data_IF_272055585560
#
_entry.id   IF_272055585560
#
_cell.length_a   1.000
_cell.length_b   1.000
_cell.length_c   1.000
_cell.angle_alpha   90.00
_cell.angle_beta   90.00
_cell.angle_gamma   90.00
#
_symmetry.space_group_name_H-M   'P 1'
#
loop_
_entity.id
_entity.type
_entity.pdbx_description
1 polymer ?
#
# COMPACT_ATOMS: atom_id res chain seq x y z
N UNK A 1 -25.90 -5.55 8.61
CA UNK A 1 -25.33 -4.89 9.75
C UNK A 1 -25.84 -3.68 10.04
N UNK A 2 -25.94 -3.49 11.51
CA UNK A 2 -26.57 -2.42 12.13
C UNK A 2 -25.67 -0.69 11.61
N UNK A 3 -24.59 -0.71 11.66
CA UNK A 3 -24.04 0.38 11.28
C UNK A 3 -24.25 0.58 9.85
N UNK A 4 -24.18 -0.35 8.80
CA UNK A 4 -24.48 0.72 7.35
C UNK A 4 -26.35 0.82 7.57
N UNK A 5 -27.50 0.33 8.46
CA UNK A 5 -28.56 0.96 8.49
C UNK A 5 -28.52 2.33 8.82
N UNK A 6 -27.66 2.68 9.71
CA UNK A 6 -27.23 4.21 10.55
C UNK A 6 -27.03 5.31 9.21
N UNK A 7 -26.45 4.51 8.24
CA UNK A 7 -26.27 5.52 6.76
C UNK A 7 -26.97 5.59 5.59
N UNK A 8 -27.90 4.65 6.64
CA UNK A 8 -29.08 4.81 4.98
C UNK A 8 -29.01 4.02 3.86
N UNK A 9 -27.69 3.11 3.88
CA UNK A 9 -27.34 2.45 2.72
C UNK A 9 -27.54 1.03 3.09
N UNK A 10 -28.29 0.24 1.53
CA UNK A 10 -28.47 -0.76 1.50
C UNK A 10 -27.21 -1.74 1.45
N UNK A 11 -27.26 -2.75 2.36
CA UNK A 11 -25.87 -3.89 1.94
C UNK A 11 -26.40 -4.41 1.04
N UNK A 12 -25.35 -4.31 -0.20
CA UNK A 12 -24.70 -4.89 -1.07
C UNK A 12 -23.79 -6.09 -1.03
N UNK A 13 -24.14 -7.51 -0.80
CA UNK A 13 -23.20 -8.69 -0.71
C UNK A 13 -22.34 -8.59 -1.87
N UNK A 14 -21.30 -8.51 -1.93
CA UNK A 14 -19.49 -8.69 -2.55
C UNK A 14 -19.44 -7.13 -2.51
N UNK A 15 -19.88 -6.37 -2.73
CA UNK A 15 -19.38 -4.76 -3.23
C UNK A 15 -18.70 -4.12 -1.82
N UNK A 16 -19.75 -4.25 -0.67
CA UNK A 16 -19.17 -3.47 0.75
C UNK A 16 -18.11 -4.47 0.66
N UNK A 17 -18.01 -5.72 0.46
CA UNK A 17 -16.90 -6.43 1.23
C UNK A 17 -15.06 -6.56 0.68
N UNK A 18 -15.28 -5.62 -0.64
CA UNK A 18 -14.47 -5.47 -1.32
C UNK A 18 -13.50 -3.81 -0.39
N UNK A 19 -14.11 -3.01 -0.41
CA UNK A 19 -14.25 -1.76 -0.25
C UNK A 19 -13.41 -1.73 1.73
N UNK A 20 -13.94 -2.65 2.69
CA UNK A 20 -13.69 -3.02 4.03
C UNK A 20 -12.09 -2.99 4.01
N UNK A 21 -11.96 -4.43 3.48
CA UNK A 21 -10.52 -4.79 3.49
C UNK A 21 -9.42 -4.33 2.63
N UNK A 22 -10.24 -3.63 1.48
CA UNK A 22 -9.65 -2.88 0.73
C UNK A 22 -8.63 -1.25 1.32
N UNK A 23 -9.44 -0.56 1.79
CA UNK A 23 -9.29 0.35 2.49
C UNK A 23 -7.98 0.17 3.83
N UNK A 24 -8.56 -1.45 4.71
CA UNK A 24 -7.42 -1.56 5.49
C UNK A 24 -5.89 -2.06 4.92
N UNK A 25 -6.37 -2.36 4.03
CA UNK A 25 -5.08 -2.99 3.12
C UNK A 25 -3.73 -1.94 2.81
N UNK A 26 -4.93 -0.81 2.42
CA UNK A 26 -4.23 0.68 2.01
C UNK A 26 -3.31 1.46 3.17
N UNK A 27 -4.10 0.79 4.55
CA UNK A 27 -3.54 1.61 5.63
C UNK A 27 -2.22 1.00 6.20
N UNK A 28 -1.98 -0.38 5.84
CA UNK A 28 -1.23 -0.94 6.09
C UNK A 28 -0.14 -0.99 5.24
N UNK A 29 -0.58 -0.48 3.69
CA UNK A 29 0.65 -0.51 2.52
C UNK A 29 1.14 1.19 2.64
N UNK A 30 0.65 2.04 3.51
CA UNK A 30 1.01 3.17 3.75
C UNK A 30 2.13 2.93 4.53
N UNK A 31 2.18 2.65 5.89
CA UNK A 31 2.72 2.36 7.20
C UNK A 31 3.63 1.76 6.66
N UNK A 32 3.94 0.65 5.63
CA UNK A 32 4.89 0.14 4.83
C UNK A 32 5.87 1.34 4.06
N UNK A 33 5.24 1.56 3.50
CA UNK A 33 5.99 2.91 2.23
C UNK A 33 6.39 3.96 3.00
N UNK A 34 6.21 4.31 4.69
CA UNK A 34 6.53 5.26 5.59
C UNK A 34 7.99 4.33 6.09
N UNK A 35 8.04 3.25 6.58
CA UNK A 35 8.77 2.42 6.93
C UNK A 35 10.23 1.94 6.10
N UNK A 36 10.02 1.79 4.78
CA UNK A 36 10.94 1.62 3.73
C UNK A 36 11.16 2.85 3.29
N UNK A 37 10.47 4.36 2.88
CA UNK A 37 10.96 5.44 2.94
C UNK A 37 11.78 5.81 4.35
N UNK A 38 11.84 5.75 5.07
CA UNK A 38 12.58 6.18 6.51
C UNK A 38 14.04 5.45 6.01
N UNK A 39 13.80 4.03 5.81
CA UNK A 39 15.17 3.50 5.59
C UNK A 39 15.54 3.47 4.19
N UNK A 40 15.27 4.29 3.01
CA UNK A 40 15.81 4.67 1.63
C UNK A 40 16.43 6.08 2.35
N UNK A 41 16.28 6.86 2.98
CA UNK A 41 16.67 8.31 3.46
C UNK A 41 17.87 7.83 4.18
N UNK A 42 17.43 6.84 5.54
CA UNK A 42 18.56 6.45 6.43
C UNK A 42 19.97 5.91 5.63
N UNK A 43 19.72 4.58 5.05
CA UNK A 43 20.71 3.96 4.79
C UNK A 43 21.06 3.95 3.06
N UNK A 44 20.27 4.47 2.28
CA UNK A 44 20.61 4.34 0.79
C UNK A 44 22.03 5.41 0.60
N UNK A 45 22.44 5.95 1.14
CA UNK A 45 23.70 7.16 0.73
C UNK A 45 24.56 5.74 1.25
N UNK A 46 24.44 4.97 2.04
CA UNK A 46 25.76 4.00 2.42
C UNK A 46 25.42 2.87 1.59
N UNK A 47 24.91 2.19 1.10
CA UNK A 47 24.55 1.57 -0.13
C UNK A 47 25.78 1.36 -1.30
N UNK A 48 26.18 3.51 -1.65
CA UNK A 48 26.97 3.08 -2.22
C UNK A 48 28.31 3.48 -2.39
N UNK A 49 28.76 3.24 -0.60
CA UNK A 49 29.87 3.23 0.36
C UNK A 49 30.27 1.61 -0.52
N UNK A 50 29.33 0.92 -0.47
CA UNK A 50 29.62 -0.85 -0.24
C UNK A 50 30.25 -1.31 -1.57
N UNK A 51 31.23 -1.98 -1.74
CA UNK A 51 32.22 -2.08 -3.13
C UNK A 51 31.60 -3.55 -3.11
N UNK A 52 30.60 -4.32 -2.46
CA UNK A 52 29.98 -5.57 -3.06
C UNK A 52 28.70 -5.39 -2.59
N UNK A 53 28.22 -5.87 -3.51
CA UNK A 53 26.49 -6.55 -2.65
C UNK A 53 25.48 -5.29 -2.42
N UNK A 54 26.17 -4.07 -2.97
CA UNK A 54 25.10 -2.40 -2.70
C UNK A 54 24.61 -2.46 -3.66
N UNK A 55 24.48 -2.59 -4.80
CA UNK A 55 23.62 -2.67 -5.83
C UNK A 55 22.30 -3.61 -5.89
N UNK A 56 22.71 -4.62 -4.99
CA UNK A 56 21.46 -6.25 -4.79
C UNK A 56 20.28 -5.09 -4.02
N UNK A 57 20.91 -4.47 -3.03
CA UNK A 57 20.03 -3.91 -2.07
C UNK A 57 19.30 -2.72 -2.65
N UNK A 58 19.71 -1.63 -3.66
CA UNK A 58 19.54 -0.70 -4.05
C UNK A 58 18.53 -0.78 -5.10
N UNK A 59 18.34 -2.37 -6.11
CA UNK A 59 17.43 -2.79 -6.64
C UNK A 59 16.20 -3.47 -5.80
N UNK A 60 16.35 -3.66 -4.53
CA UNK A 60 15.32 -4.31 -3.91
C UNK A 60 14.72 -2.83 -3.05
N UNK A 61 15.20 -1.79 -2.72
CA UNK A 61 14.43 -0.96 -2.25
C UNK A 61 13.93 0.01 -3.47
N UNK A 62 14.41 0.12 -4.54
CA UNK A 62 13.90 0.87 -5.71
C UNK A 62 12.49 -0.19 -5.98
N UNK A 63 12.76 -1.38 -6.10
CA UNK A 63 11.54 -2.58 -6.50
C UNK A 63 10.70 -2.17 -5.80
N UNK A 64 10.78 -2.16 -4.36
CA UNK A 64 10.06 -2.38 -3.66
C UNK A 64 9.24 -1.45 -3.58
N UNK A 65 9.22 0.70 -3.20
CA UNK A 65 8.86 1.24 -3.50
C UNK A 65 7.74 1.56 -4.81
N UNK A 66 8.33 0.82 -5.40
CA UNK A 66 7.68 0.76 -6.77
C UNK A 66 6.26 -0.37 -6.56
N UNK A 67 6.74 -1.41 -6.94
CA UNK A 67 5.69 -2.48 -6.60
C UNK A 67 5.02 -2.23 -5.63
N UNK A 68 4.92 -1.77 -4.42
CA UNK A 68 4.18 -0.86 -3.03
C UNK A 68 3.53 0.14 -4.01
N UNK A 69 3.81 0.75 -4.26
CA UNK A 69 3.34 2.29 -5.38
C UNK A 69 2.12 1.59 -6.17
N UNK A 70 2.29 0.69 -6.86
CA UNK A 70 1.80 0.14 -8.17
C UNK A 70 0.38 -0.46 -7.36
N UNK A 71 0.48 -1.88 -6.01
CA UNK A 71 -0.37 -2.28 -5.97
C UNK A 71 -1.32 -1.23 -5.06
N UNK A 72 -0.84 -0.56 -4.36
CA UNK A 72 -1.17 0.61 -3.53
C UNK A 72 -2.63 1.18 -4.29
N UNK A 73 -1.76 1.90 -5.62
CA UNK A 73 -2.69 2.43 -7.06
C UNK A 73 -3.85 1.77 -7.39
N UNK A 74 -3.60 0.19 -8.07
CA UNK A 74 -4.87 -0.30 -8.20
C UNK A 74 -5.37 -0.51 -6.95
N UNK A 75 -5.56 -0.80 -5.69
CA UNK A 75 -6.33 -1.35 -4.61
C UNK A 75 -7.27 -0.22 -4.78
N UNK A 76 -6.43 1.02 -4.37
CA UNK A 76 -7.45 2.39 -4.91
C UNK A 76 -8.76 2.38 -5.92
N UNK A 77 -7.75 2.11 -7.11
CA UNK A 77 -8.64 2.46 -8.17
C UNK A 77 -9.91 1.25 -7.97
N UNK A 78 -9.64 -0.29 -7.55
CA UNK A 78 -10.82 -1.01 -6.88
C UNK A 78 -11.67 -0.43 -5.81
N UNK A 79 -11.33 -0.14 -4.86
CA UNK A 79 -11.95 0.54 -3.77
C UNK A 79 -13.45 1.82 -4.25
N UNK A 80 -12.60 2.36 -5.18
CA UNK A 80 -13.20 3.90 -5.49
C UNK A 80 -14.18 3.42 -6.49
N UNK A 81 -13.86 2.03 -7.54
CA UNK A 81 -14.77 1.44 -8.42
C UNK A 81 -15.92 0.63 -7.51
N UNK A 82 -15.84 0.08 -6.74
CA UNK A 82 -15.97 -0.50 -5.67
C UNK A 82 -17.85 0.34 -4.31
N UNK A 83 -16.96 1.52 -4.55
CA UNK A 83 -17.91 2.32 -3.54
C UNK A 83 -18.79 3.31 -3.82
N UNK A 84 -18.79 3.07 -5.64
CA UNK A 84 -19.69 4.11 -6.37
C UNK A 84 -20.65 2.73 -6.95
#
# INVERSE_FOLDING_TARGET
MPALHLFGRKWLAATDDLVYPGLFEIFIRVVWFVLIGIACLRYYGETWQCKVGGQLVRVFFGGELVILGVVTILVFVMVNHSAR
#
